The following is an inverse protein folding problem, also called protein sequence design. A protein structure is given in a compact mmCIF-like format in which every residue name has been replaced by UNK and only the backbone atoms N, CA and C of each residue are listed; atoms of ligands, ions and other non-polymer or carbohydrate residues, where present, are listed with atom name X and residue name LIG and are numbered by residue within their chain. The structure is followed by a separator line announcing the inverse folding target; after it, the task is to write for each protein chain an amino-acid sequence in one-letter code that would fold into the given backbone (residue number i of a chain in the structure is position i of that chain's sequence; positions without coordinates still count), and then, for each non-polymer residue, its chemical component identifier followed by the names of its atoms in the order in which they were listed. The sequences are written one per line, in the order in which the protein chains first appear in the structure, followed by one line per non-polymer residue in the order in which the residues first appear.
data_IF_086188682282
#
_entry.id   IF_086188682282
#
_cell.length_a   1.000
_cell.length_b   1.000
_cell.length_c   1.000
_cell.angle_alpha   90.00
_cell.angle_beta   90.00
_cell.angle_gamma   90.00
#
_symmetry.space_group_name_H-M   'P 1'
#
loop_
_entity.id
_entity.type
_entity.pdbx_description
1 polymer ?
#
# COMPACT_ATOMS: atom_id res chain seq x y z
N UNK A 1 -31.93 -6.54 -17.97
CA UNK A 1 -30.68 -5.92 -17.26
C UNK A 1 -29.15 -6.60 -17.37
N UNK A 2 -29.57 -7.26 -18.65
CA UNK A 2 -28.17 -8.49 -19.26
C UNK A 2 -27.13 -7.55 -20.01
N UNK A 3 -27.06 -6.04 -19.41
CA UNK A 3 -26.05 -5.54 -20.70
C UNK A 3 -24.51 -5.54 -19.83
N UNK A 4 -23.99 -5.82 -18.62
CA UNK A 4 -23.15 -5.99 -18.28
C UNK A 4 -22.83 -7.50 -17.83
N UNK A 5 -21.47 -8.60 -18.21
CA UNK A 5 -21.55 -9.27 -18.06
C UNK A 5 -20.84 -9.26 -16.61
N UNK A 6 -20.24 -8.64 -16.42
CA UNK A 6 -19.50 -8.42 -14.76
C UNK A 6 -19.95 -7.31 -13.90
N UNK A 7 -20.10 -6.77 -12.48
CA UNK A 7 -19.90 -5.86 -11.64
C UNK A 7 -18.58 -5.83 -11.29
N UNK A 8 -17.63 -4.84 -11.06
CA UNK A 8 -16.59 -4.59 -10.30
C UNK A 8 -16.71 -3.49 -9.42
N UNK A 9 -16.68 -3.83 -8.24
CA UNK A 9 -16.59 -2.93 -7.19
C UNK A 9 -15.11 -2.34 -6.71
N UNK A 10 -15.01 -1.25 -6.75
CA UNK A 10 -13.57 -0.74 -6.68
C UNK A 10 -12.49 0.25 -7.67
N UNK A 11 -12.29 0.84 -8.21
CA UNK A 11 -11.27 1.45 -9.46
C UNK A 11 -9.55 1.51 -8.96
N UNK A 12 -9.20 0.84 -7.95
CA UNK A 12 -7.91 0.72 -7.70
C UNK A 12 -7.56 -0.40 -8.54
N UNK A 13 -6.24 -0.78 -8.08
CA UNK A 13 -5.64 -1.73 -9.12
C UNK A 13 -6.33 -3.02 -9.22
N UNK A 14 -6.71 -3.75 -8.15
CA UNK A 14 -7.23 -4.66 -8.39
C UNK A 14 -8.34 -4.63 -9.28
N UNK A 15 -9.49 -3.73 -9.31
CA UNK A 15 -10.79 -3.43 -10.17
C UNK A 15 -10.28 -3.24 -11.48
N UNK A 16 -9.06 -2.27 -11.36
CA UNK A 16 -8.79 -1.79 -13.02
C UNK A 16 -8.46 -3.04 -13.80
N UNK A 17 -7.51 -3.28 -12.76
CA UNK A 17 -6.43 -4.59 -14.03
C UNK A 17 -7.78 -5.67 -14.42
N UNK A 18 -8.67 -6.46 -13.20
CA UNK A 18 -9.51 -7.33 -14.04
C UNK A 18 -10.63 -6.67 -15.03
N UNK A 19 -10.86 -5.43 -15.09
CA UNK A 19 -11.99 -4.80 -16.22
C UNK A 19 -11.32 -4.98 -17.01
N UNK A 20 -10.00 -4.09 -17.24
CA UNK A 20 -9.26 -4.27 -18.16
C UNK A 20 -9.07 -5.74 -19.00
N UNK A 21 -8.59 -6.51 -18.54
CA UNK A 21 -8.17 -7.31 -19.26
C UNK A 21 -9.82 -8.46 -19.14
N UNK A 22 -10.77 -8.75 -18.70
CA UNK A 22 -11.68 -9.24 -19.54
C UNK A 22 -12.34 -8.38 -20.18
N UNK A 23 -12.43 -6.72 -20.30
CA UNK A 23 -12.96 -6.01 -21.43
C UNK A 23 -12.22 -6.82 -22.82
N UNK A 24 -10.07 -6.31 -22.60
CA UNK A 24 -9.78 -6.76 -23.67
C UNK A 24 -9.20 -7.60 -24.08
N UNK A 25 -9.61 -8.86 -23.38
CA UNK A 25 -8.66 -10.28 -23.56
C UNK A 25 -10.54 -11.28 -23.98
N UNK A 26 -11.46 -10.73 -23.24
CA UNK A 26 -12.93 -11.83 -23.11
C UNK A 26 -13.74 -10.99 -23.75
N UNK A 27 -13.55 -9.78 -24.34
CA UNK A 27 -14.68 -9.06 -24.94
C UNK A 27 -16.06 -9.28 -24.01
N UNK A 28 -15.69 -8.70 -22.64
CA UNK A 28 -17.19 -9.12 -21.53
C UNK A 28 -17.19 -7.48 -21.46
N UNK A 29 -18.61 -6.82 -21.35
CA UNK A 29 -19.34 -5.79 -21.01
C UNK A 29 -18.89 -5.45 -19.74
N UNK A 30 -18.30 -4.48 -18.71
CA UNK A 30 -17.89 -4.21 -17.19
C UNK A 30 -18.44 -3.21 -16.82
N UNK A 31 -19.23 -3.12 -15.79
CA UNK A 31 -19.87 -2.10 -15.09
C UNK A 31 -18.70 -1.88 -13.86
N UNK A 32 -17.87 -0.91 -13.87
CA UNK A 32 -16.95 -0.63 -12.74
C UNK A 32 -17.66 0.38 -11.85
N UNK A 33 -17.51 0.12 -10.91
CA UNK A 33 -18.52 0.91 -10.05
C UNK A 33 -17.68 1.50 -9.05
N UNK A 34 -16.98 2.87 -8.18
CA UNK A 34 -16.51 3.32 -7.60
C UNK A 34 -17.24 4.26 -6.55
N UNK A 35 -16.70 4.23 -4.98
CA UNK A 35 -17.48 4.70 -4.16
C UNK A 35 -16.98 6.18 -3.97
N UNK A 36 -15.68 6.57 -4.50
CA UNK A 36 -14.83 7.79 -4.69
C UNK A 36 -15.55 8.36 -5.42
N UNK A 37 -15.15 9.68 -5.63
CA UNK A 37 -15.52 10.93 -6.70
C UNK A 37 -13.99 11.19 -7.81
N UNK A 38 -13.38 9.60 -7.72
CA UNK A 38 -12.37 9.60 -8.78
C UNK A 38 -11.92 7.96 -9.21
N UNK A 39 -11.06 7.69 -9.92
CA UNK A 39 -10.92 6.14 -9.94
C UNK A 39 -8.82 6.04 -9.55
N UNK A 40 -8.51 5.08 -9.43
CA UNK A 40 -6.78 4.61 -8.95
C UNK A 40 -7.63 4.40 -7.74
N UNK A 41 -8.46 4.88 -6.49
CA UNK A 41 -8.38 3.85 -5.60
C UNK A 41 -7.23 5.12 -4.72
N UNK A 42 -6.38 4.46 -3.84
CA UNK A 42 -5.37 4.79 -2.91
C UNK A 42 -4.08 5.53 -3.79
N UNK A 43 -3.91 4.98 -5.28
CA UNK A 43 -2.90 5.70 -5.94
C UNK A 43 -3.34 6.92 -7.06
N UNK A 44 -4.70 7.70 -6.28
CA UNK A 44 -5.33 8.87 -7.22
C UNK A 44 -4.29 9.68 -7.08
N UNK A 45 -3.51 10.45 -7.64
CA UNK A 45 -2.99 11.69 -8.07
C UNK A 45 -3.55 12.68 -8.49
N UNK A 46 -3.08 14.03 -7.89
CA UNK A 46 -3.78 15.47 -8.89
C UNK A 46 -2.68 16.34 -8.76
N UNK A 47 -2.66 17.50 -9.74
CA UNK A 47 -2.02 18.68 -9.81
C UNK A 47 -2.35 19.43 -8.58
N UNK A 48 -2.15 20.16 -7.82
CA UNK A 48 -2.15 20.86 -6.97
C UNK A 48 -2.51 22.46 -7.49
N UNK A 49 -2.79 23.00 -6.52
CA UNK A 49 -3.06 24.92 -6.95
C UNK A 49 -1.94 25.51 -7.15
N UNK A 50 -0.61 24.80 -7.08
CA UNK A 50 0.61 25.73 -7.11
C UNK A 50 1.13 24.72 -8.48
N UNK A 51 0.77 23.31 -9.03
CA UNK A 51 1.40 22.81 -9.89
C UNK A 51 2.21 21.50 -9.71
N UNK A 52 2.41 21.56 -8.20
CA UNK A 52 2.66 20.05 -7.72
C UNK A 52 1.94 19.09 -7.79
N UNK A 53 2.19 17.55 -8.43
CA UNK A 53 1.56 16.35 -8.50
C UNK A 53 1.54 15.80 -7.29
N UNK A 54 0.68 15.81 -6.61
CA UNK A 54 0.44 14.99 -5.39
C UNK A 54 -0.53 13.89 -5.13
N UNK A 55 -0.09 13.61 -4.44
CA UNK A 55 -0.83 12.32 -4.05
C UNK A 55 -1.81 12.31 -2.69
N UNK A 56 -3.22 11.96 -3.12
CA UNK A 56 -3.89 11.98 -2.13
C UNK A 56 -4.35 11.57 -1.02
N UNK A 57 -3.52 9.93 -1.00
CA UNK A 57 -4.10 9.18 -0.06
C UNK A 57 -2.33 8.52 -0.04
N UNK A 58 -1.36 9.30 0.51
CA UNK A 58 0.03 8.77 1.15
C UNK A 58 0.73 8.53 -0.37
N UNK A 59 2.34 8.89 -0.10
CA UNK A 59 3.19 8.84 -1.09
C UNK A 59 3.16 7.08 -1.23
N UNK A 60 2.82 7.34 -2.85
CA UNK A 60 3.02 5.47 -3.41
C UNK A 60 4.12 5.48 -4.47
N UNK A 61 5.40 4.75 -4.55
CA UNK A 61 6.16 4.57 -5.08
C UNK A 61 6.40 3.50 -5.98
N UNK A 62 6.64 2.91 -7.12
CA UNK A 62 6.13 2.08 -7.67
C UNK A 62 7.72 1.33 -7.89
N UNK A 63 7.57 -0.17 -7.45
CA UNK A 63 8.96 -1.07 -7.92
C UNK A 63 8.67 -2.45 -7.70
N UNK A 64 9.29 -3.02 -8.68
CA UNK A 64 9.09 -4.30 -8.75
C UNK A 64 10.33 -5.36 -9.00
N UNK A 65 10.33 -6.33 -9.33
CA UNK A 65 10.95 -7.47 -9.50
C UNK A 65 10.50 -8.56 -10.79
N UNK A 66 9.17 -8.56 -10.69
CA UNK A 66 8.79 -8.95 -12.03
C UNK A 66 8.35 -8.77 -12.97
N UNK A 67 9.37 -9.19 -14.52
CA UNK A 67 9.07 -8.64 -15.34
C UNK A 67 7.42 -8.94 -15.93
N UNK A 68 6.39 -9.92 -15.08
CA UNK A 68 4.95 -10.09 -15.53
C UNK A 68 4.45 -8.54 -15.46
N UNK A 69 4.57 -8.27 -14.27
CA UNK A 69 3.99 -6.91 -13.85
C UNK A 69 4.89 -5.84 -14.70
N UNK A 70 5.91 -5.66 -14.97
CA UNK A 70 6.23 -4.44 -15.21
C UNK A 70 6.28 -4.20 -16.90
N UNK A 71 6.12 -5.59 -17.67
CA UNK A 71 5.48 -5.74 -18.87
C UNK A 71 3.70 -5.48 -19.05
N UNK A 72 3.15 -5.58 -18.28
CA UNK A 72 1.96 -5.59 -17.92
C UNK A 72 1.92 -4.18 -17.85
N UNK A 73 2.03 -3.15 -16.93
CA UNK A 73 1.55 -2.29 -16.75
C UNK A 73 2.33 -0.58 -17.25
N UNK A 74 3.58 -1.16 -18.19
CA UNK A 74 4.25 -0.46 -18.93
C UNK A 74 3.46 -0.28 -20.80
N UNK A 75 2.31 -1.42 -20.74
CA UNK A 75 1.14 -0.52 -21.81
C UNK A 75 0.64 0.47 -21.63
N UNK A 76 0.31 1.01 -20.04
CA UNK A 76 -0.59 2.28 -19.29
C UNK A 76 0.07 3.09 -19.89
N UNK A 77 1.43 3.27 -19.34
CA UNK A 77 2.13 4.36 -18.97
C UNK A 77 3.93 4.31 -19.34
N UNK A 78 4.20 5.67 -19.59
CA UNK A 78 5.69 6.02 -19.64
C UNK A 78 6.60 6.03 -18.15
N UNK A 79 7.83 5.85 -18.03
CA UNK A 79 8.32 5.42 -16.61
C UNK A 79 9.11 6.97 -16.37
N UNK A 80 9.06 7.42 -15.11
CA UNK A 80 10.12 8.61 -14.99
C UNK A 80 11.04 7.39 -13.86
N UNK A 81 12.20 6.95 -14.08
CA UNK A 81 13.21 6.33 -13.48
C UNK A 81 13.49 7.51 -11.95
N UNK A 82 12.96 6.82 -10.86
CA UNK A 82 12.90 6.92 -9.60
C UNK A 82 13.75 6.16 -8.58
N UNK A 83 14.78 6.21 -7.42
CA UNK A 83 14.47 5.45 -6.51
C UNK A 83 15.03 6.14 -5.13
N UNK A 84 14.20 5.66 -4.54
CA UNK A 84 13.67 6.32 -3.21
C UNK A 84 14.50 6.55 -2.14
N UNK A 85 14.65 6.91 -1.37
CA UNK A 85 15.89 7.08 -0.10
C UNK A 85 14.40 7.59 0.89
N UNK A 86 15.15 7.43 1.82
CA UNK A 86 14.49 7.95 3.01
C UNK A 86 15.54 8.22 4.12
N UNK A 87 15.78 9.24 4.87
CA UNK A 87 16.04 9.29 6.51
C UNK A 87 14.93 9.22 7.19
N UNK A 88 15.84 9.03 8.58
CA UNK A 88 15.05 9.00 10.21
C UNK A 88 15.47 10.24 10.79
N UNK A 89 14.78 10.79 11.63
CA UNK A 89 15.14 11.65 12.31
C UNK A 89 15.79 11.09 13.65
N UNK A 90 16.70 10.70 14.10
CA UNK A 90 16.87 10.05 15.19
C UNK A 90 17.93 10.86 15.95
N UNK A 91 17.68 11.05 17.46
CA UNK A 91 18.85 11.72 18.20
C UNK A 91 18.69 13.12 17.21
N UNK A 92 18.17 13.88 16.79
CA UNK A 92 18.45 14.84 15.90
C UNK A 92 19.19 14.92 14.93
N UNK A 93 19.65 13.87 14.39
CA UNK A 93 20.99 13.47 13.21
C UNK A 93 19.47 13.01 12.25
N UNK A 94 19.52 13.45 11.07
CA UNK A 94 19.12 12.38 9.96
C UNK A 94 20.27 11.50 9.21
N UNK A 95 19.87 10.27 9.40
CA UNK A 95 20.39 8.98 9.16
C UNK A 95 19.60 7.76 7.80
N UNK A 96 20.14 7.56 7.45
CA UNK A 96 19.45 6.47 6.55
C UNK A 96 18.52 5.57 6.92
N UNK A 97 17.29 4.78 5.94
CA UNK A 97 16.27 4.18 6.31
C UNK A 97 16.50 3.06 4.77
N UNK A 98 16.73 1.58 5.23
CA UNK A 98 17.26 0.78 5.83
C UNK A 98 18.37 1.18 6.73
N UNK A 99 18.78 0.93 7.83
CA UNK A 99 19.44 1.67 8.88
C UNK A 99 20.68 0.93 8.25
N UNK A 100 21.41 1.39 8.01
CA UNK A 100 22.50 1.13 7.12
C UNK A 100 24.21 1.78 7.95
N UNK A 101 25.56 0.85 7.19
CA UNK A 101 26.84 0.99 7.56
C UNK A 101 27.00 3.06 8.24
N UNK A 102 26.45 3.34 6.87
CA UNK A 102 26.34 5.05 7.41
C UNK A 102 25.35 5.37 8.65
N UNK A 103 24.51 4.67 8.84
CA UNK A 103 23.68 5.39 10.08
C UNK A 103 23.79 4.74 10.82
N UNK A 104 25.07 3.66 11.37
CA UNK A 104 25.99 3.26 12.60
C UNK A 104 26.86 4.35 12.86
N UNK A 105 27.86 4.64 11.70
CA UNK A 105 28.91 5.84 11.90
C UNK A 105 28.56 7.22 12.11
N UNK A 106 27.24 7.40 11.99
CA UNK A 106 26.69 9.01 12.55
C UNK A 106 26.12 9.21 13.77
N UNK A 107 25.30 7.70 14.44
CA UNK A 107 24.86 7.47 15.59
C UNK A 107 25.65 6.74 16.65
N UNK A 108 26.52 6.13 16.29
CA UNK A 108 27.78 5.80 16.84
C UNK A 108 28.82 5.58 16.47
N UNK A 109 29.51 6.59 16.51
CA UNK A 109 30.77 6.86 16.10
C UNK A 109 31.71 5.90 16.80
N UNK A 110 31.92 6.24 17.68
CA UNK A 110 32.76 5.46 18.88
C UNK A 110 33.06 3.62 18.60
N UNK A 111 31.86 2.89 18.23
CA UNK A 111 32.02 1.85 18.45
C UNK A 111 31.63 1.41 16.52
N UNK A 112 31.62 2.38 15.64
CA UNK A 112 31.61 2.24 14.30
C UNK A 112 32.19 1.40 13.57
N UNK A 113 33.66 1.45 14.04
CA UNK A 113 34.33 0.65 13.25
C UNK A 113 34.19 -0.99 13.76
N UNK A 114 34.50 -1.28 14.84
CA UNK A 114 34.57 -2.49 15.71
C UNK A 114 33.15 -2.93 15.27
N UNK A 115 32.06 -2.39 15.40
CA UNK A 115 30.95 -3.27 15.03
C UNK A 115 30.56 -3.48 13.58
N UNK A 116 30.87 -2.49 12.61
CA UNK A 116 30.78 -2.48 11.29
C UNK A 116 31.64 -3.91 10.62
N UNK A 117 32.94 -4.24 11.27
CA UNK A 117 33.86 -5.22 11.30
C UNK A 117 33.15 -6.75 11.62
N UNK A 118 32.37 -6.60 12.69
CA UNK A 118 31.62 -7.39 13.60
C UNK A 118 30.64 -8.07 11.99
N UNK A 119 29.83 -6.71 12.08
CA UNK A 119 28.49 -7.43 11.00
C UNK A 119 28.98 -8.01 9.95
N UNK A 120 29.82 -7.34 9.18
CA UNK A 120 30.81 -7.85 8.33
C UNK A 120 31.13 -9.10 7.99
N UNK A 121 31.28 -9.69 9.35
CA UNK A 121 32.16 -10.50 9.27
C UNK A 121 31.15 -12.15 9.87
N UNK A 122 30.22 -11.35 10.47
CA UNK A 122 29.06 -12.98 10.97
C UNK A 122 28.19 -12.59 9.62
N UNK A 123 27.64 -11.56 8.89
CA UNK A 123 26.54 -12.02 7.86
C UNK A 123 27.11 -11.15 6.59
N UNK A 124 28.19 -10.95 6.64
CA UNK A 124 28.61 -10.47 4.73
C UNK A 124 28.14 -8.87 4.77
N UNK A 125 28.87 -8.65 3.67
CA UNK A 125 28.54 -7.12 3.07
C UNK A 125 27.59 -7.23 1.84
N UNK A 126 26.33 -6.35 2.01
CA UNK A 126 25.18 -6.11 1.28
C UNK A 126 24.53 -6.91 1.52
N UNK A 127 24.16 -7.72 2.97
CA UNK A 127 23.05 -8.31 3.55
C UNK A 127 21.84 -7.56 4.39
N UNK A 128 20.53 -8.38 4.51
CA UNK A 128 20.11 -7.34 4.90
C UNK A 128 19.45 -8.27 5.93
N UNK A 129 19.76 -7.62 7.65
CA UNK A 129 19.54 -8.32 8.38
C UNK A 129 18.39 -8.10 9.14
N UNK A 130 17.10 -9.00 9.46
CA UNK A 130 16.00 -8.13 10.06
C UNK A 130 16.73 -7.58 11.98
N UNK A 131 15.78 -6.96 12.54
CA UNK A 131 16.27 -6.44 13.58
C UNK A 131 15.92 -7.57 14.37
N UNK A 132 15.33 -8.12 14.43
CA UNK A 132 14.48 -9.80 15.25
C UNK A 132 15.87 -10.03 15.54
N UNK A 133 16.66 -10.65 14.35
CA UNK A 133 17.67 -11.53 14.54
C UNK A 133 18.92 -11.01 15.19
N UNK A 134 19.31 -9.79 15.41
CA UNK A 134 20.32 -8.51 15.72
C UNK A 134 19.78 -8.77 17.32
N UNK A 135 18.77 -8.74 17.58
CA UNK A 135 18.28 -8.44 19.32
C UNK A 135 18.43 -10.05 19.94
N UNK A 136 18.51 -10.90 18.68
CA UNK A 136 18.25 -13.15 19.86
C UNK A 136 19.80 -13.12 19.24
N UNK A 137 21.08 -12.43 19.02
CA UNK A 137 21.94 -12.70 18.52
C UNK A 137 22.87 -13.38 19.75
N UNK A 138 24.23 -14.15 19.39
CA UNK A 138 24.74 -14.64 20.52
C UNK A 138 25.88 -13.75 21.27
N UNK A 139 26.31 -13.04 20.35
CA UNK A 139 27.64 -12.03 20.82
C UNK A 139 26.50 -10.64 21.15
N UNK A 140 27.35 -10.44 22.55
CA UNK A 140 26.20 -9.25 23.09
C UNK A 140 26.29 -7.95 22.47
N UNK A 141 27.58 -7.48 21.76
CA UNK A 141 27.66 -6.27 20.73
C UNK A 141 26.42 -6.67 19.93
N UNK A 142 26.73 -6.85 18.52
CA UNK A 142 25.50 -7.41 17.83
C UNK A 142 24.30 -6.96 18.49
N UNK A 143 24.37 -7.95 19.78
CA UNK A 143 22.61 -7.80 20.22
C UNK A 143 21.92 -6.29 20.71
N UNK A 144 23.77 -5.83 21.33
CA UNK A 144 23.17 -4.41 22.02
C UNK A 144 22.23 -3.68 20.84
N UNK A 145 23.53 -3.44 19.65
CA UNK A 145 23.51 -2.72 18.69
C UNK A 145 21.62 -2.37 18.07
N UNK A 146 20.88 -4.54 18.17
CA UNK A 146 20.20 -4.44 17.63
C UNK A 146 18.84 -3.91 18.12
N UNK A 147 19.25 -4.07 19.32
CA UNK A 147 18.28 -3.31 20.47
C UNK A 147 18.61 -1.66 20.31
N UNK A 148 19.54 -1.05 19.88
CA UNK A 148 19.77 0.18 19.92
C UNK A 148 18.66 0.73 18.69
N UNK A 149 18.89 0.22 17.82
CA UNK A 149 17.88 0.00 16.49
C UNK A 149 16.59 -0.05 17.15
N UNK A 150 16.17 -1.32 17.31
CA UNK A 150 14.58 -1.17 17.61
C UNK A 150 13.90 -0.15 18.64
N UNK A 151 15.17 0.16 19.32
CA UNK A 151 14.30 1.54 20.69
C UNK A 151 14.27 2.94 19.64
N UNK A 152 15.49 3.47 18.97
CA UNK A 152 15.44 4.43 18.38
C UNK A 152 14.60 4.64 16.97
N UNK A 153 14.29 3.53 16.11
CA UNK A 153 13.97 3.52 15.19
C UNK A 153 12.19 2.80 15.03
N UNK A 154 12.32 2.05 15.53
CA UNK A 154 11.18 0.81 15.66
C UNK A 154 10.26 1.10 16.06
N UNK A 155 9.82 1.09 17.64
CA UNK A 155 9.27 0.77 18.62
C UNK A 155 8.54 2.28 18.49
N UNK A 156 8.62 2.71 18.93
CA UNK A 156 8.24 4.65 18.93
C UNK A 156 7.34 4.74 17.71
N UNK A 157 7.90 4.77 16.28
CA UNK A 157 7.57 4.31 15.08
C UNK A 157 6.35 3.57 15.08
N UNK A 158 6.33 2.55 15.45
CA UNK A 158 5.40 1.53 15.47
C UNK A 158 4.38 1.21 16.26
N UNK A 159 4.95 2.11 17.69
CA UNK A 159 3.24 2.20 18.46
C UNK A 159 2.79 3.49 17.99
N UNK A 160 3.49 4.39 17.07
CA UNK A 160 2.33 5.38 16.77
C UNK A 160 1.34 4.83 15.26
N UNK A 161 2.54 4.07 14.53
CA UNK A 161 1.85 3.75 13.21
C UNK A 161 0.85 2.98 13.48
N UNK A 162 0.42 1.87 14.36
CA UNK A 162 -0.21 0.93 14.91
C UNK A 162 -1.27 1.20 15.86
N UNK A 163 -1.02 1.98 16.68
CA UNK A 163 -1.78 2.06 18.46
C UNK A 163 -1.22 0.99 19.32
N UNK A 164 -0.54 0.47 18.99
CA UNK A 164 0.13 -0.59 19.66
C UNK A 164 1.40 -1.04 20.08
N UNK A 165 1.55 -1.80 20.97
CA UNK A 165 2.86 -2.17 21.21
C UNK A 165 3.68 -3.41 20.37
N UNK A 166 4.30 -3.23 19.71
CA UNK A 166 5.35 -4.15 18.95
C UNK A 166 5.28 -5.84 19.40
N UNK A 167 5.19 -6.09 20.62
CA UNK A 167 5.31 -7.15 21.01
C UNK A 167 3.67 -7.70 20.80
N UNK A 168 2.34 -6.98 20.77
CA UNK A 168 1.21 -7.18 20.76
C UNK A 168 0.80 -7.43 19.00
N UNK A 169 1.74 -7.09 18.11
CA UNK A 169 1.25 -7.51 16.74
C UNK A 169 2.41 -8.35 16.33
N UNK A 170 1.97 -9.07 15.17
CA UNK A 170 2.61 -9.33 14.82
C UNK A 170 4.10 -9.50 14.00
N UNK A 171 5.14 -8.74 15.04
CA UNK A 171 6.32 -8.45 15.51
C UNK A 171 7.57 -8.76 14.05
N UNK A 172 7.02 -9.44 13.96
CA UNK A 172 8.27 -10.31 12.50
C UNK A 172 7.77 -10.11 11.66
N UNK A 173 6.76 -9.98 10.91
CA UNK A 173 5.68 -9.26 9.98
C UNK A 173 6.14 -7.97 9.71
N UNK A 174 6.24 -7.54 11.24
CA UNK A 174 6.45 -5.75 10.53
C UNK A 174 7.85 -5.58 10.66
N UNK A 175 8.72 -5.91 11.31
CA UNK A 175 10.64 -5.62 11.18
C UNK A 175 11.04 -6.24 10.03
N UNK A 176 10.36 -7.26 9.69
CA UNK A 176 11.05 -8.08 8.26
C UNK A 176 10.83 -6.74 7.16
N UNK A 177 10.13 -5.73 7.09
CA UNK A 177 9.84 -4.82 6.50
C UNK A 177 11.04 -3.41 6.32
N UNK A 178 11.36 -3.91 7.24
CA UNK A 178 12.55 -2.89 7.22
C UNK A 178 13.83 -3.46 8.24
N UNK A 179 14.43 -4.05 7.23
CA UNK A 179 15.95 -4.94 8.10
C UNK A 179 17.10 -3.48 8.35
N UNK A 180 17.90 -4.35 8.84
CA UNK A 180 19.44 -3.57 8.95
C UNK A 180 19.86 -3.81 7.63
N UNK A 181 20.61 -2.85 7.02
CA UNK A 181 21.01 -2.88 5.75
C UNK A 181 22.53 -3.11 5.72
N UNK A 182 23.49 -4.09 5.57
CA UNK A 182 25.14 -3.73 6.05
C UNK A 182 25.86 -4.00 4.48
N UNK A 183 25.54 -2.29 4.35
CA UNK A 183 25.66 -1.89 3.20
C UNK A 183 26.08 -0.20 3.52
N UNK A 184 26.51 0.45 2.54
CA UNK A 184 26.59 2.01 1.78
C UNK A 184 25.19 2.18 1.31
N UNK A 185 24.78 1.17 0.71
CA UNK A 185 22.92 1.53 -0.08
C UNK A 185 21.91 1.98 0.61
N UNK A 186 21.67 3.19 0.27
CA UNK A 186 20.98 3.92 1.11
C UNK A 186 19.42 3.76 0.17
N UNK A 187 19.45 3.02 -0.79
CA UNK A 187 18.37 3.11 -1.23
C UNK A 187 16.99 2.39 -0.36
N UNK A 188 16.16 2.77 0.01
CA UNK A 188 14.90 1.91 0.51
C UNK A 188 14.68 0.73 -0.14
N UNK A 189 14.18 0.29 -1.07
CA UNK A 189 14.07 -0.79 -2.74
C UNK A 189 15.36 -1.11 -2.72
N UNK A 190 15.16 -2.27 -3.40
CA UNK A 190 16.37 -3.07 -3.65
C UNK A 190 15.86 -3.68 -4.98
N UNK A 191 14.52 -3.53 -5.10
CA UNK A 191 14.07 -3.98 -6.40
C UNK A 191 14.61 -3.25 -8.06
N UNK A 192 14.55 -4.17 -9.02
CA UNK A 192 15.93 -3.77 -10.02
C UNK A 192 14.82 -3.04 -10.62
N UNK A 193 13.41 -3.01 -10.64
CA UNK A 193 12.69 -1.38 -11.52
C UNK A 193 12.38 -0.88 -10.53
N UNK A 194 12.41 0.31 -10.42
CA UNK A 194 11.99 1.69 -9.62
C UNK A 194 11.79 2.63 -10.34
N UNK A 195 10.55 3.17 -10.59
CA UNK A 195 10.18 4.04 -11.27
C UNK A 195 9.11 4.91 -10.55
N UNK A 196 8.76 6.21 -10.90
CA UNK A 196 7.45 6.22 -11.41
C UNK A 196 6.23 6.74 -12.55
N UNK A 197 5.23 6.65 -12.41
CA UNK A 197 4.03 6.62 -14.01
C UNK A 197 4.63 8.55 -14.25
N UNK A 198 5.16 8.84 -15.65
CA UNK A 198 5.92 9.52 -15.86
C UNK A 198 5.03 10.94 -15.96
N UNK A 199 3.59 10.63 -16.26
CA UNK A 199 2.29 11.51 -16.46
C UNK A 199 1.33 11.75 -14.81
N UNK A 200 1.80 10.58 -13.85
CA UNK A 200 1.38 10.47 -12.68
C UNK A 200 0.23 8.99 -12.65
N UNK A 201 -0.28 8.38 -11.46
CA UNK A 201 -0.83 6.83 -11.53
C UNK A 201 -2.15 7.59 -12.27
N UNK A 202 -3.13 8.65 -12.10
CA UNK A 202 -4.09 8.97 -12.56
C UNK A 202 -4.13 8.79 -14.08
N UNK A 203 -3.29 9.58 -14.68
CA UNK A 203 -2.91 9.01 -16.04
C UNK A 203 -3.28 7.48 -16.64
N UNK A 204 -2.52 6.89 -15.92
CA UNK A 204 -1.95 5.50 -16.26
C UNK A 204 -3.39 4.77 -16.13
N UNK A 205 -4.36 5.10 -15.35
CA UNK A 205 -5.33 4.29 -14.72
C UNK A 205 -6.16 5.14 -15.96
N UNK A 206 -6.55 6.05 -16.48
CA UNK A 206 -7.73 6.43 -17.08
C UNK A 206 -7.28 5.61 -18.93
N UNK A 207 -5.89 5.48 -18.99
CA UNK A 207 -5.38 4.64 -20.01
C UNK A 207 -5.54 3.09 -19.76
N UNK A 208 -6.09 2.51 -18.87
CA UNK A 208 -5.75 0.99 -18.72
C UNK A 208 -7.71 0.84 -18.83
N UNK A 209 -8.51 1.76 -18.23
CA UNK A 209 -9.95 1.69 -18.13
C UNK A 209 -10.37 2.42 -19.31
N UNK A 210 -9.53 2.61 -20.46
CA UNK A 210 -9.94 3.23 -21.58
C UNK A 210 -10.74 2.44 -23.08
N UNK A 211 -10.90 1.34 -22.12
CA UNK A 211 -12.01 0.25 -23.19
C UNK A 211 -13.17 0.74 -23.56
N UNK A 212 -13.92 0.60 -24.53
CA UNK A 212 -15.48 1.25 -24.58
C UNK A 212 -16.22 0.17 -24.03
N UNK A 213 -15.67 -1.12 -23.51
CA UNK A 213 -16.79 -2.13 -22.87
C UNK A 213 -17.00 -1.66 -21.48
N UNK A 214 -16.07 -1.04 -20.62
CA UNK A 214 -16.06 -0.70 -19.29
C UNK A 214 -16.68 0.49 -19.20
N UNK A 215 -17.74 0.33 -18.74
CA UNK A 215 -18.63 1.45 -18.54
C UNK A 215 -18.21 2.16 -16.55
N UNK A 216 -17.69 3.30 -16.39
CA UNK A 216 -17.60 3.84 -15.55
C UNK A 216 -18.01 4.32 -14.41
N UNK A 217 -18.81 4.10 -13.25
CA UNK A 217 -19.95 5.23 -12.40
C UNK A 217 -18.89 5.01 -11.26
N UNK A 218 -18.81 6.55 -11.27
CA UNK A 218 -18.24 6.97 -9.60
C UNK A 218 -19.22 7.56 -8.20
N UNK A 219 -18.66 7.87 -7.36
CA UNK A 219 -19.72 7.90 -6.44
C UNK A 219 -21.03 7.14 -5.91
N UNK A 220 -20.43 5.84 -6.00
CA UNK A 220 -21.29 4.90 -6.35
C UNK A 220 -21.48 3.78 -5.18
N UNK A 221 -21.71 3.59 -3.72
CA UNK A 221 -21.10 2.58 -2.83
C UNK A 221 -21.78 1.51 -3.41
N UNK A 222 -20.87 -0.07 -3.28
CA UNK A 222 -21.41 -1.39 -3.62
C UNK A 222 -22.93 -2.08 -3.33
N UNK A 223 -23.32 -1.30 -1.86
CA UNK A 223 -24.15 -1.57 -1.08
C UNK A 223 -25.56 -0.87 -1.18
N UNK A 224 -25.66 0.51 -2.17
CA UNK A 224 -26.53 0.81 -2.65
C UNK A 224 -27.26 0.28 -4.06
N UNK A 225 -26.46 -0.45 -4.33
CA UNK A 225 -26.57 -1.12 -5.68
C UNK A 225 -26.76 -3.00 -5.93
N UNK A 226 -26.26 -3.28 -4.67
CA UNK A 226 -25.70 -4.95 -4.75
C UNK A 226 -26.27 -4.80 -3.38
N UNK A 227 -27.15 -6.24 -2.91
CA UNK A 227 -27.40 -7.15 -1.86
C UNK A 227 -27.58 -8.09 -2.35
N UNK A 228 -27.37 -9.29 -1.15
CA UNK A 228 -27.10 -10.50 -1.64
C UNK A 228 -28.26 -11.11 -0.23
N UNK A 229 -28.43 -12.47 -1.07
CA UNK A 229 -29.94 -13.12 -0.20
C UNK A 229 -29.40 -14.50 -0.24
N UNK A 230 -29.25 -14.30 1.81
CA UNK A 230 -28.51 -15.60 2.24
C UNK A 230 -28.83 -16.75 1.95
N UNK A 231 -30.49 -16.95 2.16
CA UNK A 231 -31.24 -17.92 1.52
C UNK A 231 -31.13 -18.83 0.59
N UNK A 232 -31.15 -18.14 -0.65
CA UNK A 232 -30.80 -18.47 -1.84
C UNK A 232 -29.53 -18.32 -2.55
N UNK A 233 -28.48 -17.93 -1.67
CA UNK A 233 -27.33 -17.76 -2.14
C UNK A 233 -27.53 -16.64 -3.70
N UNK A 234 -28.46 -16.33 -4.18
CA UNK A 234 -28.29 -15.01 -4.84
C UNK A 234 -27.48 -13.56 -4.61
N UNK A 235 -27.47 -13.31 -5.72
CA UNK A 235 -26.96 -11.26 -6.14
C UNK A 235 -28.06 -11.09 -6.42
N UNK A 236 -28.43 -9.70 -5.69
CA UNK A 236 -29.00 -8.69 -6.40
C UNK A 236 -28.30 -7.41 -6.97
N UNK A 237 -28.58 -6.86 -8.44
CA UNK A 237 -28.03 -5.38 -8.90
C UNK A 237 -29.46 -4.59 -9.06
N UNK A 238 -29.61 -3.42 -8.22
CA UNK A 238 -30.94 -2.27 -7.93
C UNK A 238 -32.00 -3.11 -8.01
N UNK A 239 -31.67 -4.11 -7.11
CA UNK A 239 -33.30 -5.43 -6.14
C UNK A 239 -33.83 -6.19 -7.36
N UNK A 240 -32.72 -6.61 -8.61
CA UNK A 240 -33.35 -7.51 -9.06
C UNK A 240 -32.32 -8.64 -9.47
N UNK A 241 -32.40 -9.47 -9.52
CA UNK A 241 -31.78 -10.84 -9.87
C UNK A 241 -30.32 -10.74 -10.79
N UNK A 242 -29.06 -11.13 -10.74
CA UNK A 242 -27.94 -10.76 -11.24
C UNK A 242 -27.12 -12.20 -11.37
N UNK A 243 -27.08 -12.57 -12.96
CA UNK A 243 -26.46 -14.06 -12.93
C UNK A 243 -25.06 -13.63 -13.59
N UNK A 244 -24.63 -12.31 -13.70
CA UNK A 244 -23.59 -12.10 -14.39
C UNK A 244 -22.46 -12.27 -13.15
N UNK A 245 -21.19 -11.91 -13.68
CA UNK A 245 -19.86 -12.06 -12.07
C UNK A 245 -20.20 -10.51 -11.31
N UNK A 246 -19.08 -10.63 -10.14
CA UNK A 246 -19.40 -9.73 -8.98
C UNK A 246 -17.39 -9.78 -8.61
N UNK A 247 -17.08 -8.79 -9.05
CA UNK A 247 -15.29 -8.68 -8.52
C UNK A 247 -15.88 -8.09 -7.22
N UNK A 248 -15.43 -8.39 -6.03
CA UNK A 248 -15.81 -7.34 -4.99
C UNK A 248 -14.24 -7.05 -4.64
N UNK A 249 -13.62 -5.36 -4.57
CA UNK A 249 -12.29 -4.79 -3.68
C UNK A 249 -12.70 -4.61 -2.45
N UNK A 250 -13.69 -4.17 -2.43
CA UNK A 250 -13.68 -3.29 -0.82
C UNK A 250 -13.57 -3.95 0.48
N UNK A 251 -14.04 -3.32 1.64
CA UNK A 251 -14.32 -3.88 2.86
C UNK A 251 -15.30 -4.94 2.47
N UNK A 252 -14.59 -6.38 3.03
CA UNK A 252 -15.23 -7.57 2.83
C UNK A 252 -16.81 -7.89 4.36
N UNK A 253 -16.34 -6.84 5.13
CA UNK A 253 -17.31 -6.64 6.51
C UNK A 253 -18.24 -5.66 6.10
N UNK A 254 -17.80 -4.68 5.01
CA UNK A 254 -19.04 -3.71 4.60
C UNK A 254 -20.07 -4.54 4.09
N UNK A 255 -19.28 -5.39 3.11
CA UNK A 255 -20.31 -5.92 2.02
C UNK A 255 -21.52 -6.83 2.45
N UNK A 256 -20.96 -7.44 3.67
CA UNK A 256 -22.07 -8.12 4.69
C UNK A 256 -22.45 -7.48 5.74
N UNK A 257 -22.65 -6.17 6.14
CA UNK A 257 -23.29 -5.42 6.47
C UNK A 257 -22.73 -5.51 8.11
N UNK A 258 -21.44 -5.86 8.56
CA UNK A 258 -20.98 -5.85 9.60
C UNK A 258 -21.44 -6.84 10.22
N UNK A 259 -22.57 -8.30 9.89
CA UNK A 259 -23.03 -8.86 10.67
C UNK A 259 -22.61 -9.94 11.63
N UNK A 260 -20.88 -10.18 11.33
CA UNK A 260 -19.92 -10.62 12.79
C UNK A 260 -19.06 -10.08 13.35
N UNK A 261 -19.39 -8.74 12.94
CA UNK A 261 -18.42 -7.90 13.42
C UNK A 261 -17.42 -6.74 12.67
N UNK A 262 -16.81 -5.55 13.13
CA UNK A 262 -15.79 -4.90 11.78
C UNK A 262 -14.77 -5.39 11.92
N UNK A 263 -14.06 -5.46 11.39
CA UNK A 263 -12.80 -6.26 10.88
C UNK A 263 -11.78 -4.77 11.25
N UNK A 264 -10.77 -4.92 12.08
CA UNK A 264 -9.98 -3.78 12.55
C UNK A 264 -9.09 -3.24 11.16
N UNK A 265 -9.19 -1.71 10.97
CA UNK A 265 -8.28 -1.16 10.36
C UNK A 265 -7.51 -0.86 10.49
N UNK A 266 -6.13 0.43 10.00
CA UNK A 266 -5.59 1.41 10.66
C UNK A 266 -6.28 2.39 9.79
N UNK A 267 -5.88 3.80 10.03
CA UNK A 267 -6.65 4.79 8.98
C UNK A 267 -5.25 5.65 9.04
N UNK A 268 -5.40 7.15 8.04
CA UNK A 268 -4.42 7.62 8.09
C UNK A 268 -5.26 9.36 7.96
N UNK A 269 -4.71 10.03 8.54
CA UNK A 269 -4.91 11.76 7.98
C UNK A 269 -3.93 11.79 7.02
N UNK A 270 -3.84 13.10 6.51
CA UNK A 270 -2.92 13.39 5.60
C UNK A 270 -2.86 14.73 5.76
N UNK A 271 -2.33 15.56 6.28
CA UNK A 271 -2.19 17.15 6.08
C UNK A 271 -0.94 17.47 5.13
N UNK A 272 -1.79 18.75 4.05
CA UNK A 272 -0.73 19.09 2.78
C UNK A 272 -0.83 20.31 3.26
N UNK A 273 1.05 20.43 3.35
CA UNK A 273 1.34 22.48 3.18
C UNK A 273 2.48 22.28 2.00
N UNK A 274 2.12 24.06 1.37
CA UNK A 274 2.88 24.36 0.12
C UNK A 274 4.05 25.62 0.64
N UNK A 275 5.08 25.11 0.71
CA UNK A 275 6.57 25.94 1.15
C UNK A 275 6.67 27.09 -0.26
N UNK A 276 6.86 28.17 0.31
CA UNK A 276 7.70 29.23 -0.95
C UNK A 276 9.23 29.07 -0.87
N UNK A 277 9.89 28.37 -0.73
CA UNK A 277 10.93 27.22 -0.74
C UNK A 277 11.13 26.12 -1.90
N UNK A 278 12.59 26.18 -2.41
CA UNK A 278 12.96 25.21 -3.69
C UNK A 278 12.50 23.70 -2.73
N UNK A 279 13.54 23.33 -1.54
CA UNK A 279 13.15 21.82 -1.25
C UNK A 279 12.91 22.52 0.38
N UNK A 280 11.78 21.58 0.61
CA UNK A 280 11.75 21.57 1.89
C UNK A 280 12.75 20.90 3.08
N UNK A 281 13.02 19.64 2.49
CA UNK A 281 14.05 18.73 3.08
C UNK A 281 15.08 17.96 2.18
N UNK A 282 15.74 17.35 2.62
CA UNK A 282 16.74 17.13 1.63
C UNK A 282 16.50 15.83 1.35
N UNK A 283 15.46 15.28 1.55
CA UNK A 283 15.29 14.03 0.69
C UNK A 283 13.57 13.59 0.59
N UNK A 284 13.32 12.84 -0.37
CA UNK A 284 11.36 12.63 -0.71
C UNK A 284 10.96 12.15 0.81
N UNK A 285 11.06 11.68 1.83
CA UNK A 285 10.76 11.00 2.76
C UNK A 285 11.83 11.39 4.25
N UNK A 286 10.85 11.85 5.19
CA UNK A 286 11.73 11.58 6.59
C UNK A 286 11.10 11.33 7.58
N UNK A 287 11.40 9.74 7.80
CA UNK A 287 10.52 9.99 9.37
C UNK A 287 10.86 10.39 10.56
N UNK A 288 10.23 10.78 10.96
CA UNK A 288 10.25 11.16 12.92
C UNK A 288 9.32 9.88 13.52
N UNK A 289 10.80 8.93 14.02
CA UNK A 289 10.35 7.95 14.81
C UNK A 289 9.99 8.29 16.49
N UNK A 290 10.45 9.22 16.64
CA UNK A 290 10.58 9.39 18.53
C UNK A 290 9.32 10.42 18.57
N UNK A 291 9.67 11.79 18.33
CA UNK A 291 9.02 13.37 19.05
C UNK A 291 7.50 13.55 18.56
N UNK A 292 7.20 13.30 17.16
CA UNK A 292 5.95 13.47 16.85
C UNK A 292 5.32 13.04 16.59
N UNK A 293 3.89 13.79 16.61
CA UNK A 293 2.67 12.76 16.00
C UNK A 293 2.37 12.45 15.46
N UNK A 294 3.21 13.12 13.96
CA UNK A 294 3.18 12.25 12.34
C UNK A 294 4.30 11.54 12.76
N UNK A 295 3.76 10.50 11.76
CA UNK A 295 5.00 9.41 11.46
C UNK A 295 6.37 9.56 10.42
N UNK A 296 5.88 10.45 9.19
CA UNK A 296 6.73 11.25 8.49
C UNK A 296 6.10 12.24 7.81
N UNK A 297 7.23 13.29 7.01
CA UNK A 297 6.64 14.14 6.23
C UNK A 297 7.41 13.59 4.43
N UNK A 298 6.46 13.40 3.59
CA UNK A 298 6.59 13.18 2.24
C UNK A 298 6.90 14.51 1.54
N UNK A 299 7.85 14.95 0.77
CA UNK A 299 7.84 15.73 -0.09
C UNK A 299 7.90 15.55 -1.46
N UNK A 300 6.76 16.11 -2.68
CA UNK A 300 6.54 15.41 -3.55
C UNK A 300 6.92 15.91 -4.44
N UNK A 301 7.99 17.40 -4.28
CA UNK A 301 8.77 17.70 -5.28
C UNK A 301 9.69 16.83 -5.83
N UNK A 302 10.40 16.31 -4.84
CA UNK A 302 11.43 15.37 -4.91
C UNK A 302 11.17 13.88 -6.07
N UNK A 303 9.88 13.73 -6.22
CA UNK A 303 8.93 12.53 -7.06
C UNK A 303 8.85 13.02 -8.47
N UNK A 304 9.13 14.51 -8.94
CA UNK A 304 9.02 14.96 -10.05
C UNK A 304 10.04 15.05 -10.91
N UNK A 305 10.10 14.68 -12.25
CA UNK A 305 10.48 14.77 -13.17
C UNK A 305 10.81 16.58 -14.06
N UNK A 306 10.03 17.06 -13.33
CA UNK A 306 9.91 18.41 -13.99
C UNK A 306 9.12 19.41 -12.54
N UNK A 307 9.20 19.47 -12.01
CA UNK A 307 9.14 20.22 -10.69
C UNK A 307 8.90 21.83 -10.72
N UNK A 308 7.83 22.34 -10.08
CA UNK A 308 7.45 23.96 -9.78
C UNK A 308 8.54 24.22 -8.96
N UNK A 309 8.30 25.50 -8.99
CA UNK A 309 8.90 26.89 -7.92
C UNK A 309 8.85 26.17 -6.93
N UNK A 310 7.76 25.83 -6.10
CA UNK A 310 6.80 25.74 -4.96
C UNK A 310 7.12 24.44 -4.42
N UNK A 311 7.27 24.09 -3.34
CA UNK A 311 7.12 22.43 -2.52
C UNK A 311 6.27 22.13 -2.07
N UNK A 312 5.35 21.16 -2.21
CA UNK A 312 4.24 20.77 -1.34
C UNK A 312 5.25 19.52 -0.29
N UNK A 313 4.74 19.54 0.86
CA UNK A 313 4.31 18.16 1.86
C UNK A 313 3.62 17.89 2.31
N UNK A 314 3.42 16.76 2.78
CA UNK A 314 2.54 15.78 3.23
C UNK A 314 3.27 14.96 5.03
N UNK A 315 2.39 16.06 5.77
CA UNK A 315 2.66 15.03 7.19
C UNK A 315 1.30 14.20 7.48
N UNK A 316 1.82 12.58 7.56
CA UNK A 316 1.10 11.58 7.67
C UNK A 316 1.15 11.24 9.20
N UNK A 317 -0.69 11.32 9.70
CA UNK A 317 -0.82 10.64 11.29
C UNK A 317 -1.34 9.19 11.38
N UNK A 318 -1.20 8.90 11.92
CA UNK A 318 -1.68 7.61 12.31
C UNK A 318 -2.59 7.44 13.13
N UNK A 319 -4.01 7.15 12.84
CA UNK A 319 -5.51 7.49 13.79
C UNK A 319 -6.00 5.73 13.34
N UNK A 320 -6.67 5.70 14.36
CA UNK A 320 -7.95 4.31 14.52
C UNK A 320 -8.75 4.14 13.09
N UNK A 321 -9.22 3.36 12.53
CA UNK A 321 -10.39 3.90 11.35
C UNK A 321 -11.43 3.21 12.64
N UNK A 322 -12.41 4.11 11.99
CA UNK A 322 -13.56 4.68 12.32
C UNK A 322 -14.43 4.63 11.28
N UNK A 323 -15.32 3.65 11.15
CA UNK A 323 -16.33 4.27 9.71
C UNK A 323 -17.46 5.08 9.76
N UNK A 324 -17.86 5.39 11.38
CA UNK A 324 -18.55 6.33 11.63
C UNK A 324 -18.08 7.95 11.64
N UNK A 325 -16.59 7.92 11.69
CA UNK A 325 -15.48 9.77 11.49
C UNK A 325 -15.14 9.75 10.07
N UNK A 326 -15.82 10.76 9.49
CA UNK A 326 -15.34 10.93 7.83
C UNK A 326 -13.93 11.08 7.51
N UNK A 327 -13.39 11.24 8.71
CA UNK A 327 -11.93 11.90 8.83
C UNK A 327 -11.12 10.43 9.09
N UNK A 328 -11.67 9.33 9.51
CA UNK A 328 -11.21 7.98 9.97
C UNK A 328 -11.87 7.55 9.00
N UNK A 329 -12.54 7.16 8.67
CA UNK A 329 -13.51 6.44 7.57
C UNK A 329 -12.46 5.15 6.24
N UNK A 330 -11.45 5.69 6.20
CA UNK A 330 -10.71 5.11 4.61
C UNK A 330 -9.54 3.94 5.58
N UNK A 331 -9.91 2.75 4.97
CA UNK A 331 -9.11 1.64 5.78
C UNK A 331 -7.73 1.64 5.24
N UNK A 332 -6.50 2.30 5.40
CA UNK A 332 -5.41 1.75 4.63
C UNK A 332 -4.96 0.17 4.97
N UNK A 333 -4.52 0.35 5.87
CA UNK A 333 -3.73 -0.73 6.71
C UNK A 333 -4.79 -2.51 7.74
N UNK A 334 -4.98 -3.48 6.83
CA UNK A 334 -5.64 -4.44 7.96
C UNK A 334 -4.03 -4.78 9.19
N UNK A 335 -4.99 -5.08 10.33
CA UNK A 335 -4.48 -4.92 11.11
C UNK A 335 -4.03 -6.37 11.43
N UNK A 336 -2.76 -7.14 11.45
CA UNK A 336 -2.61 -8.28 11.35
C UNK A 336 -2.44 -8.99 13.25
N UNK A 337 -3.18 -9.47 13.30
CA UNK A 337 -3.29 -10.33 14.21
C UNK A 337 -4.40 -11.09 14.40
N UNK A 338 -3.74 -12.70 15.24
CA UNK A 338 -4.36 -13.85 14.78
C UNK A 338 -6.41 -14.05 14.92
N UNK A 339 -6.71 -12.77 15.84
CA UNK A 339 -7.96 -13.04 16.02
C UNK A 339 -9.00 -12.09 15.22
N UNK A 340 -8.26 -11.36 13.92
CA UNK A 340 -8.51 -10.69 12.93
C UNK A 340 -8.51 -11.88 11.57
N UNK A 341 -7.62 -12.58 11.57
CA UNK A 341 -7.71 -13.46 10.99
C UNK A 341 -8.91 -14.37 11.00
N UNK A 342 -9.10 -15.11 12.28
CA UNK A 342 -10.04 -15.91 12.73
C UNK A 342 -11.92 -14.74 12.34
N UNK A 343 -11.66 -13.46 12.58
CA UNK A 343 -13.42 -12.78 11.98
C UNK A 343 -12.96 -12.61 10.26
N UNK A 344 -11.82 -12.63 9.50
CA UNK A 344 -12.06 -12.73 8.38
C UNK A 344 -12.12 -14.01 7.78
N UNK A 345 -11.70 -14.94 8.34
CA UNK A 345 -12.00 -16.07 7.70
C UNK A 345 -13.82 -16.12 8.05
N UNK A 346 -14.82 -15.80 8.70
CA UNK A 346 -16.20 -15.99 8.86
C UNK A 346 -17.03 -15.31 7.11
N UNK A 347 -15.80 -14.08 7.31
CA UNK A 347 -16.50 -13.46 6.24
C UNK A 347 -16.37 -13.94 5.08
N UNK A 348 -15.22 -14.45 4.91
CA UNK A 348 -14.69 -15.22 3.47
C UNK A 348 -15.37 -16.73 3.41
N UNK A 349 -15.93 -17.35 4.44
CA UNK A 349 -16.66 -18.59 4.35
C UNK A 349 -18.14 -18.03 3.86
N UNK A 350 -18.73 -16.54 4.31
CA UNK A 350 -20.02 -16.40 3.78
C UNK A 350 -19.80 -16.21 2.49
N UNK A 351 -18.86 -15.38 2.07
CA UNK A 351 -18.50 -15.30 0.57
C UNK A 351 -19.10 -16.38 0.04
N UNK A 352 -18.41 -17.75 0.26
CA UNK A 352 -18.35 -18.81 -0.55
C UNK A 352 -20.13 -19.33 -1.01
N UNK A 353 -20.68 -18.66 -0.69
CA UNK A 353 -22.56 -19.23 -0.76
C UNK A 353 -22.42 -18.30 -1.91
N UNK A 354 -22.03 -17.39 -2.48
CA UNK A 354 -22.26 -16.58 -3.67
C UNK A 354 -21.37 -17.06 -4.82
N UNK A 355 -21.33 -17.94 -5.83
CA UNK A 355 -20.93 -18.76 -6.72
C UNK A 355 -20.59 -17.63 -7.71
N UNK A 356 -20.97 -16.61 -7.90
CA UNK A 356 -21.04 -15.23 -8.75
C UNK A 356 -20.09 -13.95 -8.02
N UNK A 357 -19.48 -14.25 -6.65
CA UNK A 357 -18.99 -13.57 -6.21
C UNK A 357 -17.15 -13.98 -6.27
N UNK A 358 -16.31 -12.50 -6.46
CA UNK A 358 -14.88 -13.16 -6.35
C UNK A 358 -14.72 -11.65 -5.41
N UNK A 359 -13.74 -12.25 -4.27
CA UNK A 359 -12.90 -11.41 -3.39
C UNK A 359 -11.03 -10.92 -3.95
N UNK A 360 -11.23 -10.02 -4.27
CA UNK A 360 -9.46 -9.43 -4.79
C UNK A 360 -9.45 -7.97 -4.39
N UNK A 361 -8.19 -8.49 -3.32
CA UNK A 361 -7.57 -6.98 -2.81
C UNK A 361 -7.41 -6.83 -1.70
N UNK A 362 -6.62 -5.42 -0.98
CA UNK A 362 -6.15 -5.22 -0.29
C UNK A 362 -7.25 -5.75 0.87
N UNK A 363 -8.57 -4.97 0.22
CA UNK A 363 -9.63 -5.22 1.59
C UNK A 363 -10.31 -6.10 1.62
N UNK A 364 -10.75 -6.75 0.11
CA UNK A 364 -11.71 -7.95 0.27
C UNK A 364 -10.69 -9.43 0.57
N UNK A 365 -9.85 -9.43 0.56
CA UNK A 365 -9.16 -10.31 0.92
C UNK A 365 -7.94 -10.47 2.43
N UNK A 366 -8.65 -9.00 3.69
CA UNK A 366 -8.11 -8.65 4.03
C UNK A 366 -6.63 -8.68 4.67
N UNK A 367 -5.20 -7.97 3.45
CA UNK A 367 -3.90 -8.63 3.28
C UNK A 367 -3.65 -7.29 3.01
N UNK A 368 -2.02 -7.15 3.65
CA UNK A 368 -1.17 -5.89 3.14
C UNK A 368 -0.59 -6.44 1.69
N UNK A 369 -1.02 -5.50 0.52
CA UNK A 369 -0.41 -5.77 -0.79
C UNK A 369 0.17 -4.75 -0.97
N UNK A 370 1.47 -4.51 -1.47
CA UNK A 370 2.14 -3.70 -1.93
C UNK A 370 1.45 -3.74 -3.60
N UNK A 371 1.92 -2.38 -4.41
CA UNK A 371 1.11 -2.20 -5.63
C UNK A 371 1.60 -3.71 -6.49
N UNK A 372 3.07 -3.59 -6.55
CA UNK A 372 3.29 -5.27 -7.68
C UNK A 372 3.15 -6.62 -6.93
N UNK A 373 2.79 -6.62 -5.71
CA UNK A 373 1.86 -7.72 -5.35
C UNK A 373 0.41 -7.77 -5.80
N UNK A 374 -0.44 -6.64 -5.71
CA UNK A 374 -1.86 -6.65 -6.09
C UNK A 374 -1.70 -6.66 -7.73
N UNK A 375 -0.76 -6.13 -8.57
CA UNK A 375 -1.10 -6.43 -9.96
C UNK A 375 -0.88 -8.31 -10.13
N UNK A 376 0.27 -8.50 -9.42
CA UNK A 376 0.37 -10.16 -9.75
C UNK A 376 -0.97 -10.83 -9.02
N UNK A 377 -1.45 -10.69 -8.52
CA UNK A 377 -2.70 -11.28 -7.43
C UNK A 377 -3.65 -10.90 -8.54
N UNK A 378 -4.18 -9.59 -9.01
CA UNK A 378 -4.97 -9.68 -10.02
C UNK A 378 -4.55 -10.28 -11.45
N UNK A 379 -3.14 -10.27 -11.74
CA UNK A 379 -3.06 -10.89 -13.04
C UNK A 379 -3.67 -12.45 -12.80
N UNK A 380 -3.24 -12.69 -11.95
CA UNK A 380 -3.41 -14.45 -11.68
C UNK A 380 -4.78 -14.88 -11.29
N UNK A 381 -5.89 -14.38 -10.88
CA UNK A 381 -7.44 -14.30 -10.66
C UNK A 381 -7.57 -14.26 -12.28
N UNK A 382 -7.47 -13.49 -13.02
CA UNK A 382 -7.90 -13.36 -13.80
C UNK A 382 -7.17 -14.68 -14.93
N UNK A 383 -5.75 -15.12 -15.08
CA UNK A 383 -5.45 -15.96 -15.30
C UNK A 383 -6.34 -17.60 -15.07
N UNK A 384 -6.43 -17.82 -13.80
CA UNK A 384 -6.93 -18.93 -12.98
C UNK A 384 -8.16 -19.47 -13.30
N UNK A 385 -9.35 -17.37 -13.31
CA UNK A 385 -10.58 -17.99 -12.75
C UNK A 385 -11.33 -17.41 -14.35
N UNK A 386 -10.45 -16.84 -14.99
CA UNK A 386 -11.38 -16.19 -16.34
C UNK A 386 -10.81 -16.50 -17.30
N UNK A 387 -9.35 -16.96 -17.65
CA UNK A 387 -9.55 -16.94 -18.84
C UNK A 387 -9.31 -18.66 -19.40
N UNK A 388 -9.34 -19.60 -18.92
CA UNK A 388 -9.90 -20.97 -18.80
C UNK A 388 -11.23 -21.22 -20.02
N UNK A 389 -12.46 -20.30 -19.71
CA UNK A 389 -13.55 -20.33 -20.48
C UNK A 389 -13.61 -19.89 -21.81
N UNK A 390 -13.19 -20.80 -22.41
CA UNK A 390 -13.06 -20.51 -24.12
C UNK A 390 -13.73 -21.61 -24.39
#
# INVERSE_FOLDING_TARGET
MDKYDFIIVGAGFAGSILAERLASQKKKRILLIEQRDHIAGNMYDYLNEHGVLVHKYGPHLFRTNSPRVLQYISQFTDWHPYQHRVLANVQDQLVPVPFNLTSLERLQPEKAEELKALLIAEFGMDVKVPVSVLRKHADARIREFGEFVFENVYLNYTTKQWGDKPENLDFETITARVPVHISYDDRYFQETHQALPKDGYTKMFERMLANPLIDIKLETKARDVLSFVPETGEILFMGEPYDGGVIYTGPIDELFDYRFGELPYRSLRFDLETHDVDLYQPCATVNYPNTQLYTRITEYKHLMARPPKKTTIMKEYPQAYDRLVPVQSIPYYPIPKDTNAELYAKYSEAAKNYPGLRLVGRLAEYRYYDMNNIIERALDVFETEFKGDV
#
